data_IF_860958334383
#
_entry.id   IF_860958334383
#
_cell.length_a   1.000
_cell.length_b   1.000
_cell.length_c   1.000
_cell.angle_alpha   90.00
_cell.angle_beta   90.00
_cell.angle_gamma   90.00
#
_symmetry.space_group_name_H-M   'P 1'
#
loop_
_entity.id
_entity.type
_entity.pdbx_description
1 polymer ?
#
# COMPACT_ATOMS: atom_id res chain seq x y z
N UNK A 1 13.36 19.98 12.68
CA UNK A 1 13.79 19.51 11.11
C UNK A 1 12.43 20.32 10.06
N UNK A 2 13.15 20.70 9.31
CA UNK A 2 12.03 21.43 8.22
C UNK A 2 11.68 20.73 7.24
N UNK A 3 10.41 19.85 6.95
CA UNK A 3 10.31 19.19 5.51
C UNK A 3 9.55 19.93 4.47
N UNK A 4 10.38 19.31 3.63
CA UNK A 4 10.21 20.22 2.10
C UNK A 4 9.18 19.17 1.55
N UNK A 5 8.59 19.53 0.44
CA UNK A 5 6.96 18.62 -0.26
C UNK A 5 7.21 18.81 -1.87
N UNK A 6 7.68 17.84 -2.00
CA UNK A 6 7.63 18.30 -3.55
C UNK A 6 6.82 17.78 -4.75
N UNK A 7 5.21 18.36 -4.56
CA UNK A 7 4.37 17.70 -5.53
C UNK A 7 4.60 17.66 -7.07
N UNK A 8 3.91 17.04 -7.36
CA UNK A 8 4.21 17.30 -9.31
C UNK A 8 2.63 16.54 -10.02
N UNK A 9 2.47 16.63 -11.38
CA UNK A 9 1.54 16.37 -11.90
C UNK A 9 1.47 15.33 -12.88
N UNK A 10 0.56 13.78 -12.83
CA UNK A 10 1.16 13.08 -14.08
C UNK A 10 0.88 13.72 -14.88
N UNK A 11 1.44 13.15 -16.76
CA UNK A 11 1.17 13.23 -17.87
C UNK A 11 -0.32 13.68 -17.93
N UNK A 12 -0.87 14.43 -18.59
CA UNK A 12 -2.56 14.57 -19.17
C UNK A 12 -2.95 14.99 -18.11
N UNK A 13 -2.29 15.84 -16.58
CA UNK A 13 -3.44 16.43 -15.91
C UNK A 13 -2.98 17.83 -15.29
N UNK A 14 -3.38 18.57 -14.97
CA UNK A 14 -3.40 19.57 -14.74
C UNK A 14 -2.07 20.47 -16.07
N UNK A 15 -1.16 20.71 -15.34
CA UNK A 15 -0.51 21.16 -16.40
C UNK A 15 0.80 20.86 -17.36
N UNK A 16 0.48 19.26 -17.26
CA UNK A 16 1.75 17.97 -17.00
C UNK A 16 1.72 17.66 -18.80
N UNK A 17 2.48 18.05 -20.03
CA UNK A 17 2.02 17.65 -21.45
C UNK A 17 1.78 16.26 -21.35
N UNK A 18 1.54 15.22 -22.17
CA UNK A 18 1.27 14.02 -22.64
C UNK A 18 0.22 13.32 -22.02
N UNK A 19 0.40 11.95 -22.25
CA UNK A 19 -0.96 10.61 -21.69
C UNK A 19 -1.10 10.08 -21.03
N UNK A 20 -1.47 10.04 -19.64
CA UNK A 20 -1.56 9.16 -18.54
C UNK A 20 -1.37 7.63 -18.58
N UNK A 21 -0.59 7.19 -19.44
CA UNK A 21 -0.52 5.95 -19.95
C UNK A 21 0.82 5.79 -18.55
N UNK A 22 0.79 4.50 -18.20
CA UNK A 22 1.69 3.50 -17.45
C UNK A 22 3.23 3.92 -17.53
N UNK A 23 3.79 3.72 -18.68
CA UNK A 23 4.92 3.84 -18.71
C UNK A 23 5.60 5.00 -18.23
N UNK A 24 4.79 6.51 -19.26
CA UNK A 24 4.57 7.88 -18.74
C UNK A 24 4.56 8.28 -17.88
N UNK A 25 3.67 7.71 -16.94
CA UNK A 25 3.55 8.15 -15.65
C UNK A 25 4.91 7.90 -14.63
N UNK A 26 5.29 6.52 -14.74
CA UNK A 26 6.76 6.09 -14.16
C UNK A 26 7.77 6.79 -15.04
N UNK A 27 7.99 7.26 -16.23
CA UNK A 27 8.97 8.30 -16.81
C UNK A 27 9.16 9.81 -16.14
N UNK A 28 7.91 10.05 -15.79
CA UNK A 28 7.76 11.69 -15.33
C UNK A 28 7.75 11.23 -13.88
N UNK A 29 7.71 10.22 -12.83
CA UNK A 29 7.95 9.97 -11.54
C UNK A 29 9.42 9.94 -11.16
N UNK A 30 10.16 9.21 -12.44
CA UNK A 30 11.53 9.43 -12.73
C UNK A 30 12.65 10.59 -12.67
N UNK A 31 11.82 11.68 -13.75
CA UNK A 31 12.20 12.64 -13.62
C UNK A 31 12.35 13.35 -12.56
N UNK A 32 11.39 13.22 -11.53
CA UNK A 32 11.04 14.11 -10.73
C UNK A 32 12.15 13.63 -9.87
N UNK A 33 12.31 12.40 -10.19
CA UNK A 33 13.36 11.78 -8.45
C UNK A 33 14.31 12.39 -8.85
N UNK A 34 14.93 12.16 -10.22
CA UNK A 34 16.25 13.21 -11.17
C UNK A 34 16.47 14.44 -10.61
N UNK A 35 15.46 15.19 -10.66
CA UNK A 35 15.10 16.31 -10.48
C UNK A 35 15.66 16.69 -9.09
N UNK A 36 15.10 16.08 -7.93
CA UNK A 36 15.09 16.57 -6.45
C UNK A 36 16.07 16.13 -6.46
N UNK A 37 17.19 15.09 -6.74
CA UNK A 37 18.49 14.60 -6.30
C UNK A 37 19.66 15.43 -7.38
N UNK A 38 19.42 15.76 -8.43
CA UNK A 38 20.26 16.49 -8.91
C UNK A 38 20.26 17.85 -8.94
N UNK A 39 19.40 18.54 -9.03
CA UNK A 39 18.82 19.74 -9.12
C UNK A 39 18.64 20.85 -7.63
N UNK A 40 17.63 19.85 -6.80
CA UNK A 40 17.32 19.90 -5.27
C UNK A 40 18.24 19.68 -4.40
N UNK A 41 19.45 19.05 -4.79
CA UNK A 41 20.72 18.42 -3.98
C UNK A 41 20.02 17.65 -2.35
N UNK A 42 19.14 16.76 -3.03
CA UNK A 42 18.89 15.51 -1.65
C UNK A 42 19.21 14.33 -1.86
N UNK A 43 19.82 14.16 -1.36
CA UNK A 43 19.99 12.92 -1.29
C UNK A 43 18.80 11.11 -0.89
N UNK A 44 19.25 10.27 -2.03
CA UNK A 44 18.45 9.40 -1.89
C UNK A 44 17.80 8.98 -0.15
N UNK A 45 18.43 8.53 0.54
CA UNK A 45 18.34 8.41 1.83
C UNK A 45 17.42 9.53 2.69
N UNK A 46 17.38 10.61 2.54
CA UNK A 46 16.60 11.83 2.40
C UNK A 46 15.55 12.48 2.27
N UNK A 47 14.74 11.34 1.21
CA UNK A 47 13.87 11.12 0.31
C UNK A 47 12.64 10.20 1.17
N UNK A 48 11.41 10.71 1.37
CA UNK A 48 10.20 9.45 1.43
C UNK A 48 9.55 9.79 0.35
N UNK A 49 8.90 8.61 -0.16
CA UNK A 49 8.32 8.56 -1.26
C UNK A 49 6.92 8.68 -0.61
N UNK A 50 5.97 8.95 -1.18
CA UNK A 50 4.08 9.06 -0.60
C UNK A 50 3.26 8.87 -1.90
N UNK A 51 2.69 8.06 -1.83
CA UNK A 51 1.21 7.69 -2.68
C UNK A 51 -0.17 7.45 -2.39
N UNK A 52 -0.84 8.40 -2.89
CA UNK A 52 -2.27 7.95 -2.80
C UNK A 52 -3.00 7.47 -3.47
N UNK A 53 -3.94 6.84 -3.27
CA UNK A 53 -4.24 6.28 -4.22
C UNK A 53 -3.95 5.46 -5.70
N UNK A 54 -3.89 5.81 -6.60
CA UNK A 54 -3.48 5.59 -7.61
C UNK A 54 -1.75 6.00 -8.09
N UNK A 55 -1.65 7.03 -7.05
CA UNK A 55 -0.41 7.22 -7.07
C UNK A 55 0.44 6.64 -6.52
N UNK A 56 0.01 5.49 -5.84
CA UNK A 56 0.76 4.09 -5.35
C UNK A 56 1.74 3.95 -6.28
N UNK A 57 1.26 3.54 -7.16
CA UNK A 57 1.96 2.96 -8.50
C UNK A 57 2.95 3.46 -9.01
N UNK A 58 3.02 4.89 -9.38
CA UNK A 58 4.83 5.80 -9.41
C UNK A 58 5.10 5.49 -7.92
N UNK A 59 4.59 5.36 -7.09
CA UNK A 59 5.93 5.45 -5.55
C UNK A 59 6.05 4.16 -5.38
N UNK A 60 5.85 3.25 -5.56
CA UNK A 60 6.13 1.80 -5.46
C UNK A 60 7.04 1.72 -6.44
N UNK A 61 7.21 1.98 -7.83
CA UNK A 61 7.86 1.72 -8.60
C UNK A 61 9.22 2.26 -8.50
N UNK A 62 9.55 4.00 -7.69
CA UNK A 62 10.54 4.43 -7.42
C UNK A 62 11.29 3.74 -6.33
N UNK A 63 10.00 3.44 -5.14
CA UNK A 63 11.40 3.00 -3.87
C UNK A 63 12.10 1.04 -4.56
N UNK A 64 11.44 0.53 -5.69
CA UNK A 64 11.93 -0.35 -6.44
C UNK A 64 13.13 -0.31 -7.11
N UNK A 65 13.24 1.26 -7.41
CA UNK A 65 14.48 1.42 -8.49
C UNK A 65 15.33 2.41 -7.76
N UNK A 66 14.46 3.34 -6.74
CA UNK A 66 15.77 4.18 -5.83
C UNK A 66 15.86 3.61 -4.01
N UNK A 67 16.22 2.24 -4.04
CA UNK A 67 16.12 1.59 -3.30
C UNK A 67 16.87 1.85 -1.80
N UNK A 68 17.40 2.82 -1.62
CA UNK A 68 17.99 3.76 -0.57
C UNK A 68 17.00 4.86 0.15
N UNK A 69 15.63 5.33 -0.74
CA UNK A 69 15.04 5.99 0.13
C UNK A 69 14.43 5.91 1.58
N UNK A 70 14.60 6.85 2.21
CA UNK A 70 14.47 6.74 3.75
C UNK A 70 13.44 6.07 4.31
N UNK A 71 12.35 5.76 3.07
CA UNK A 71 10.93 5.19 3.24
C UNK A 71 9.89 5.49 2.26
N UNK A 72 8.46 4.40 2.25
CA UNK A 72 8.00 4.82 1.43
C UNK A 72 6.20 4.63 1.98
N UNK A 73 4.95 5.23 2.27
CA UNK A 73 3.90 5.87 2.78
C UNK A 73 3.12 5.48 1.52
N UNK A 74 1.94 4.79 1.88
CA UNK A 74 0.83 4.31 0.70
C UNK A 74 -0.56 4.60 1.36
N UNK A 75 -0.95 5.59 1.04
CA UNK A 75 -2.04 6.19 1.62
C UNK A 75 -3.54 5.61 0.53
N UNK A 76 -4.36 4.85 1.35
CA UNK A 76 -5.74 4.50 0.45
C UNK A 76 -5.25 4.24 -1.13
N UNK A 77 -4.32 3.22 -0.97
CA UNK A 77 -3.78 2.25 -2.23
C UNK A 77 -4.47 0.64 -2.30
N UNK A 78 -3.95 0.37 -3.66
CA UNK A 78 -4.24 -1.14 -3.90
C UNK A 78 -3.48 -1.99 -3.97
N UNK A 79 -3.35 -3.38 -3.88
CA UNK A 79 -2.44 -4.21 -4.32
C UNK A 79 -2.29 -4.35 -6.12
N UNK A 80 -3.17 -3.77 -6.92
CA UNK A 80 -3.32 -5.19 -8.05
C UNK A 80 -4.90 -3.86 -8.88
N UNK A 81 -4.66 -3.52 -9.95
CA UNK A 81 -5.79 -2.49 -10.36
C UNK A 81 -6.88 -3.51 -10.91
N UNK A 82 -7.03 -4.68 -11.71
CA UNK A 82 -7.39 -5.62 -12.38
C UNK A 82 -8.74 -6.05 -11.47
N UNK A 83 -8.76 -6.11 -10.08
CA UNK A 83 -9.79 -6.74 -9.36
C UNK A 83 -10.47 -5.13 -9.19
N UNK A 84 -10.21 -4.15 -8.77
CA UNK A 84 -10.79 -2.98 -9.31
C UNK A 84 -12.15 -2.27 -9.92
N UNK A 85 -10.96 -2.68 -11.14
CA UNK A 85 -11.54 -2.58 -12.51
C UNK A 85 -12.99 -3.50 -12.76
N UNK A 86 -12.55 -5.23 -12.62
CA UNK A 86 -13.17 -5.50 -12.92
C UNK A 86 -14.89 -5.45 -11.73
N UNK A 87 -14.26 -5.09 -10.94
CA UNK A 87 -15.66 -4.92 -9.70
C UNK A 87 -16.47 -3.61 -9.89
N UNK A 88 -15.93 -2.83 -11.43
CA UNK A 88 -16.68 -1.93 -11.85
C UNK A 88 -17.41 -2.06 -13.06
N UNK A 89 -16.97 -3.32 -13.76
CA UNK A 89 -17.60 -3.48 -15.10
C UNK A 89 -18.74 -4.60 -14.95
N UNK A 90 -19.49 -4.79 -15.92
CA UNK A 90 -20.59 -6.06 -16.26
C UNK A 90 -19.37 -7.29 -16.39
N UNK A 91 -20.37 -8.04 -15.20
CA UNK A 91 -19.32 -9.26 -15.39
C UNK A 91 -19.20 -10.31 -16.51
N UNK A 92 -19.95 -10.01 -17.54
CA UNK A 92 -19.87 -10.24 -18.75
C UNK A 92 -18.47 -9.64 -19.41
N UNK A 93 -18.13 -9.04 -19.70
CA UNK A 93 -16.86 -8.26 -19.91
C UNK A 93 -15.38 -8.38 -19.26
N UNK A 94 -15.58 -9.20 -18.07
CA UNK A 94 -14.31 -9.62 -17.36
C UNK A 94 -13.02 -9.83 -17.96
N UNK A 95 -13.31 -10.84 -19.08
CA UNK A 95 -12.25 -11.30 -19.87
C UNK A 95 -11.57 -10.33 -20.94
N UNK A 96 -12.37 -9.24 -21.56
CA UNK A 96 -12.23 -8.34 -22.10
C UNK A 96 -11.54 -7.07 -21.00
N UNK A 97 -11.96 -7.17 -20.00
CA UNK A 97 -11.26 -6.08 -19.30
C UNK A 97 -9.99 -6.25 -18.56
N UNK A 98 -10.00 -7.53 -18.47
CA UNK A 98 -8.27 -8.40 -18.22
C UNK A 98 -7.43 -7.77 -19.27
N UNK A 99 -7.97 -8.19 -20.50
CA UNK A 99 -6.93 -7.77 -21.41
C UNK A 99 -6.29 -6.54 -21.79
N UNK A 100 -7.26 -5.86 -21.87
CA UNK A 100 -7.48 -4.63 -21.94
C UNK A 100 -6.43 -3.90 -20.86
N UNK A 101 -6.54 -4.37 -19.56
CA UNK A 101 -5.59 -4.10 -18.22
C UNK A 101 -4.52 -4.56 -18.14
N UNK A 102 -4.61 -5.60 -18.60
CA UNK A 102 -3.54 -6.31 -18.75
C UNK A 102 -2.28 -6.20 -19.49
N UNK A 103 -2.85 -5.25 -20.70
CA UNK A 103 -2.03 -4.77 -21.69
C UNK A 103 -1.68 -3.39 -21.82
N UNK A 104 -2.23 -3.07 -20.90
CA UNK A 104 -2.55 -1.66 -21.01
C UNK A 104 -2.08 -0.30 -20.18
N UNK A 105 -2.69 -1.06 -18.89
CA UNK A 105 -2.99 -0.80 -17.75
C UNK A 105 -2.55 -1.35 -16.56
N UNK A 106 -1.65 -2.36 -16.61
CA UNK A 106 -1.11 -3.44 -15.76
C UNK A 106 -0.30 -2.58 -14.35
N UNK A 107 -1.34 -1.88 -13.86
CA UNK A 107 -0.66 -0.93 -12.07
C UNK A 107 -0.84 -2.51 -11.05
N UNK A 108 0.18 -3.44 -11.25
CA UNK A 108 1.07 -4.26 -10.19
C UNK A 108 1.00 -4.35 -9.53
N UNK A 109 1.07 -3.19 -8.41
CA UNK A 109 1.65 -2.54 -7.20
C UNK A 109 2.68 -3.30 -6.56
N UNK A 110 1.72 -4.47 -5.54
CA UNK A 110 2.85 -5.65 -5.21
C UNK A 110 3.58 -6.62 -5.68
N UNK A 111 3.67 -6.82 -7.22
CA UNK A 111 4.70 -7.29 -7.95
C UNK A 111 5.73 -6.04 -7.79
N UNK A 112 5.67 -4.64 -7.89
CA UNK A 112 6.98 -4.01 -7.55
C UNK A 112 7.36 -3.46 -6.76
N UNK A 113 6.24 -3.74 -5.22
CA UNK A 113 6.87 -3.45 -3.88
C UNK A 113 7.91 -5.04 -3.56
N UNK A 114 7.55 -6.03 -3.97
CA UNK A 114 8.16 -7.26 -3.80
C UNK A 114 9.83 -6.57 -4.15
N UNK A 115 9.84 -5.87 -5.24
CA UNK A 115 12.02 -5.92 -5.22
C UNK A 115 11.94 -4.52 -4.27
N UNK A 116 11.13 -3.85 -3.47
CA UNK A 116 11.69 -2.85 -2.36
C UNK A 116 11.50 -3.74 -1.28
N UNK A 117 12.91 -3.39 -0.27
CA UNK A 117 13.07 -4.18 0.92
C UNK A 117 13.14 -3.12 2.09
N UNK A 118 13.10 -1.53 1.65
CA UNK A 118 12.77 -0.87 2.51
C UNK A 118 11.82 -0.61 3.39
N UNK A 119 11.82 0.69 4.40
CA UNK A 119 10.52 0.73 5.17
C UNK A 119 9.49 1.12 4.54
N UNK A 120 8.14 0.50 5.16
CA UNK A 120 7.09 0.79 4.38
C UNK A 120 6.01 0.94 5.20
N UNK A 121 5.07 2.17 4.65
CA UNK A 121 3.82 1.61 5.49
C UNK A 121 2.70 1.88 4.67
N UNK A 122 1.87 1.41 5.45
CA UNK A 122 0.00 1.21 4.68
C UNK A 122 -0.03 1.88 5.63
N UNK A 123 -1.31 2.56 5.09
CA UNK A 123 -2.42 3.72 5.46
C UNK A 123 -3.99 3.09 4.76
N UNK A 124 -5.02 2.60 5.59
CA UNK A 124 -5.85 1.88 5.04
C UNK A 124 -6.96 2.57 5.68
N UNK A 125 -7.97 3.04 4.61
CA UNK A 125 -9.16 4.15 5.23
C UNK A 125 -10.31 3.34 5.24
N UNK A 126 -10.83 3.35 6.34
CA UNK A 126 -12.01 2.37 6.86
C UNK A 126 -12.92 3.11 6.21
N UNK A 127 -13.29 3.90 5.57
CA UNK A 127 -14.56 5.07 5.12
C UNK A 127 -14.05 4.26 3.51
N UNK A 128 -13.50 3.75 2.79
CA UNK A 128 -13.47 3.70 1.63
C UNK A 128 -14.12 3.10 0.63
N UNK A 129 -14.80 3.91 -0.07
CA UNK A 129 -15.78 3.62 -1.55
C UNK A 129 -15.51 3.96 -2.23
N UNK A 130 -14.15 3.83 -2.74
CA UNK A 130 -12.88 3.63 -4.32
C UNK A 130 -12.47 2.29 -4.46
N UNK A 131 -11.87 1.79 -3.20
CA UNK A 131 -11.11 1.21 -3.45
C UNK A 131 -11.24 -0.44 -2.66
N UNK A 132 -12.85 -0.52 -2.51
CA UNK A 132 -13.32 -1.75 -2.15
C UNK A 132 -14.05 -2.41 -3.18
N UNK A 133 -13.97 -3.82 -3.48
CA UNK A 133 -14.62 -4.65 -4.74
C UNK A 133 -15.99 -5.38 -4.25
N UNK A 134 -16.26 -5.45 -2.80
CA UNK A 134 -17.77 -5.50 -3.12
C UNK A 134 -18.36 -4.48 -1.96
N UNK A 135 -19.43 -3.69 -3.06
CA UNK A 135 -20.13 -2.60 -2.73
C UNK A 135 -21.64 -3.17 -2.44
N UNK A 136 -22.19 -4.46 -2.18
CA UNK A 136 -22.95 -4.72 -2.24
C UNK A 136 -23.69 -5.27 -1.16
N UNK A 137 -22.56 -5.95 -0.51
CA UNK A 137 -22.25 -6.50 1.12
C UNK A 137 -22.38 -5.77 2.40
N UNK A 138 -22.61 -6.51 3.50
CA UNK A 138 -22.29 -5.40 4.75
C UNK A 138 -21.29 -4.66 4.78
N UNK A 139 -21.23 -3.24 5.81
CA UNK A 139 -20.11 -2.50 6.28
C UNK A 139 -18.81 -3.26 6.40
N UNK A 140 -18.99 -4.44 7.05
CA UNK A 140 -17.76 -5.36 6.97
C UNK A 140 -17.23 -6.02 5.94
N UNK A 141 -17.97 -6.64 5.21
CA UNK A 141 -17.79 -6.92 3.48
C UNK A 141 -17.03 -6.20 2.52
N UNK A 142 -17.53 -5.35 2.58
CA UNK A 142 -16.95 -3.63 2.25
C UNK A 142 -15.47 -3.64 2.85
N UNK A 143 -15.34 -3.54 4.49
CA UNK A 143 -14.23 -3.23 4.84
C UNK A 143 -13.06 -4.61 4.18
N UNK A 144 -13.87 -6.17 4.26
CA UNK A 144 -12.88 -7.41 4.00
C UNK A 144 -12.95 -6.79 2.72
N UNK A 145 -13.11 -6.41 1.59
CA UNK A 145 -13.23 -5.95 0.12
C UNK A 145 -12.12 -4.93 -0.22
N UNK A 146 -11.46 -4.10 0.92
CA UNK A 146 -10.42 -3.17 0.84
C UNK A 146 -9.43 -3.61 -0.26
N UNK A 147 -9.44 -3.48 -1.09
CA UNK A 147 -7.39 -3.65 -1.42
C UNK A 147 -5.94 -3.37 -1.03
N UNK A 148 -6.02 -2.38 0.36
CA UNK A 148 -5.31 -2.53 0.71
C UNK A 148 -4.93 -3.90 2.13
N UNK A 149 -6.01 -4.70 2.08
CA UNK A 149 -5.94 -6.02 2.96
C UNK A 149 -5.02 -7.14 2.30
N UNK A 150 -5.32 -6.90 0.58
CA UNK A 150 -4.72 -7.68 -0.20
C UNK A 150 -2.94 -6.97 -0.02
N UNK A 151 -2.81 -5.88 -0.49
CA UNK A 151 -1.20 -5.48 0.00
C UNK A 151 -0.54 -5.85 0.75
N UNK A 152 -1.44 -5.53 2.08
CA UNK A 152 -0.83 -6.15 3.24
C UNK A 152 -0.35 -8.05 3.48
N UNK A 153 -1.52 -8.71 3.24
CA UNK A 153 -0.95 -10.54 2.88
C UNK A 153 0.26 -10.72 2.12
N UNK A 154 -0.09 -9.42 0.87
CA UNK A 154 1.32 -9.61 0.10
C UNK A 154 2.75 -9.28 0.28
N UNK A 155 2.44 -8.47 1.10
CA UNK A 155 4.08 -7.86 1.61
C UNK A 155 4.46 -8.50 2.35
N UNK A 156 3.38 -9.45 3.93
CA UNK A 156 3.81 -10.05 4.51
C UNK A 156 4.35 -11.40 3.76
N UNK A 157 3.31 -11.96 2.91
CA UNK A 157 4.16 -13.10 2.45
C UNK A 157 5.46 -13.03 1.62
N UNK A 158 5.89 -12.01 0.86
CA UNK A 158 7.20 -11.52 0.22
C UNK A 158 8.38 -11.14 1.32
N UNK A 159 8.35 -10.47 2.65
CA UNK A 159 8.72 -10.32 3.22
C UNK A 159 8.91 -11.53 4.63
N UNK A 160 7.97 -11.97 4.73
CA UNK A 160 7.80 -12.89 6.17
C UNK A 160 7.22 -14.29 5.66
N UNK A 161 7.64 -14.85 5.12
CA UNK A 161 6.81 -16.22 4.56
C UNK A 161 6.50 -17.19 5.38
N UNK A 162 7.50 -17.24 6.73
CA UNK A 162 7.49 -18.23 7.16
C UNK A 162 6.15 -17.63 8.19
N UNK A 163 6.49 -16.88 8.47
CA UNK A 163 5.39 -15.74 9.53
C UNK A 163 3.82 -16.11 9.24
N UNK A 164 3.78 -16.11 7.78
CA UNK A 164 2.24 -16.04 7.25
C UNK A 164 2.00 -17.31 6.98
N UNK A 165 2.81 -18.46 6.67
CA UNK A 165 2.47 -19.73 6.08
C UNK A 165 1.41 -20.47 7.11
N UNK A 166 0.25 -20.94 6.39
CA UNK A 166 -1.02 -21.47 6.96
C UNK A 166 -1.96 -20.65 8.27
N UNK A 167 -1.12 -19.62 8.31
CA UNK A 167 -1.69 -18.15 8.99
C UNK A 167 -2.63 -17.21 8.05
N UNK A 168 -2.77 -17.34 6.73
CA UNK A 168 -3.19 -16.12 6.11
C UNK A 168 -4.14 -15.91 6.78
N UNK A 169 -5.64 -16.49 7.26
CA UNK A 169 -6.66 -16.31 7.81
C UNK A 169 -6.38 -15.35 9.24
N UNK A 170 -5.73 -15.73 10.31
CA UNK A 170 -5.43 -15.12 11.35
C UNK A 170 -5.40 -13.34 10.56
N UNK A 171 -4.52 -12.65 9.60
CA UNK A 171 -4.06 -11.50 9.00
C UNK A 171 -5.74 -10.92 8.47
N UNK A 172 -6.76 -11.60 8.43
CA UNK A 172 -8.08 -11.42 7.92
C UNK A 172 -8.90 -11.06 9.07
N UNK A 173 -8.45 -12.11 10.02
CA UNK A 173 -9.14 -11.55 11.35
C UNK A 173 -8.83 -10.74 11.95
N UNK A 174 -6.96 -10.56 12.12
CA UNK A 174 -6.60 -9.37 12.62
C UNK A 174 -7.51 -8.19 12.21
N UNK A 175 -7.91 -7.24 10.70
CA UNK A 175 -7.93 -6.82 9.88
C UNK A 175 -9.69 -6.40 10.29
N UNK A 176 -10.26 -7.19 10.53
CA UNK A 176 -11.47 -7.10 11.06
C UNK A 176 -11.96 -6.85 12.60
N UNK A 177 -10.57 -6.39 13.32
CA UNK A 177 -10.65 -6.93 14.74
C UNK A 177 -10.65 -4.55 14.68
N UNK A 178 -11.59 -4.08 16.05
CA UNK A 178 -10.98 -3.08 16.29
C UNK A 178 -9.84 -2.95 17.40
N UNK A 179 -9.41 -1.17 17.05
CA UNK A 179 -8.37 -1.20 17.70
C UNK A 179 -8.39 -2.00 19.12
N UNK A 180 -9.26 -2.08 20.41
CA UNK A 180 -8.78 -2.69 21.32
C UNK A 180 -9.14 -3.40 21.45
N UNK A 181 -9.53 -4.42 20.25
CA UNK A 181 -9.33 -5.90 20.28
C UNK A 181 -8.32 -6.27 19.61
N UNK A 182 -7.66 -5.61 18.90
CA UNK A 182 -5.73 -5.75 18.21
C UNK A 182 -5.28 -5.65 19.65
N UNK A 183 -5.52 -4.57 20.94
CA UNK A 183 -4.49 -4.71 21.91
C UNK A 183 -4.39 -5.51 23.12
N UNK A 184 -5.85 -6.30 22.73
CA UNK A 184 -5.96 -7.82 23.48
C UNK A 184 -5.85 -9.04 23.03
N UNK A 185 -5.58 -8.59 21.69
CA UNK A 185 -4.99 -10.03 20.92
C UNK A 185 -3.34 -10.18 20.90
N UNK A 186 -2.63 -9.49 21.20
CA UNK A 186 -1.33 -9.41 21.46
C UNK A 186 -0.52 -9.69 22.74
N UNK A 187 -1.76 -9.42 24.20
CA UNK A 187 -1.72 -10.42 25.24
C UNK A 187 -1.05 -12.11 25.54
N UNK A 188 -0.08 -12.38 25.10
CA UNK A 188 0.14 -13.65 24.64
C UNK A 188 -0.30 -14.39 26.45
N UNK A 189 -1.09 -15.02 26.69
CA UNK A 189 -0.94 -16.20 28.09
C UNK A 189 -0.48 -17.47 27.60
N UNK A 190 -0.27 -17.96 26.90
CA UNK A 190 0.27 -19.49 26.30
C UNK A 190 1.00 -19.92 25.37
N UNK A 191 2.25 -20.17 25.80
CA UNK A 191 3.32 -20.89 25.79
C UNK A 191 3.40 -21.33 24.13
N UNK A 192 2.19 -21.82 23.38
CA UNK A 192 2.13 -22.64 22.52
C UNK A 192 3.08 -21.65 21.13
N UNK A 193 4.00 -22.38 20.59
CA UNK A 193 4.55 -22.07 19.23
C UNK A 193 4.29 -21.61 17.86
N UNK A 194 2.61 -21.94 18.25
CA UNK A 194 1.68 -21.32 16.82
C UNK A 194 1.20 -19.88 18.06
N UNK A 195 0.81 -20.01 19.11
CA UNK A 195 0.76 -18.63 19.46
C UNK A 195 1.59 -17.16 19.64
N UNK A 196 2.37 -17.88 20.20
CA UNK A 196 3.72 -17.29 19.50
C UNK A 196 3.94 -16.42 17.91
N UNK A 197 3.94 -17.38 17.17
CA UNK A 197 4.13 -17.33 15.85
C UNK A 197 3.02 -16.04 15.10
N UNK A 198 1.36 -16.42 16.02
CA UNK A 198 0.19 -16.04 15.99
C UNK A 198 0.31 -14.41 16.11
N UNK A 199 0.96 -14.04 17.42
CA UNK A 199 1.33 -12.70 17.84
C UNK A 199 2.41 -11.74 16.88
N UNK A 200 3.55 -12.67 16.57
CA UNK A 200 4.18 -12.11 16.00
C UNK A 200 3.44 -11.81 14.45
N UNK A 201 3.03 -12.37 14.00
CA UNK A 201 1.93 -12.21 12.64
C UNK A 201 1.28 -10.72 12.93
N UNK A 202 0.77 -11.06 13.95
CA UNK A 202 -0.37 -9.72 14.22
C UNK A 202 1.19 -8.09 14.07
N UNK A 203 1.91 -8.44 14.90
CA UNK A 203 2.82 -7.33 14.97
C UNK A 203 3.28 -6.75 13.63
N UNK A 204 3.56 -7.62 12.82
CA UNK A 204 3.60 -7.51 11.48
C UNK A 204 2.64 -6.83 11.02
N UNK A 205 1.67 -7.17 11.09
CA UNK A 205 0.29 -6.26 10.54
C UNK A 205 0.37 -4.69 11.07
N UNK A 206 0.52 -5.13 12.53
CA UNK A 206 0.63 -2.73 13.16
C UNK A 206 1.57 -2.47 12.17
N UNK A 207 3.05 -3.20 12.22
CA UNK A 207 3.98 -2.68 11.56
C UNK A 207 4.02 -2.05 10.18
N UNK A 208 3.42 -2.60 9.60
CA UNK A 208 3.30 -2.63 8.15
C UNK A 208 2.07 -1.68 7.75
N UNK A 209 0.93 -1.76 8.74
CA UNK A 209 -0.75 -1.59 8.40
C UNK A 209 -1.15 -0.66 9.62
N UNK A 210 -1.61 0.91 9.38
CA UNK A 210 -1.92 1.77 10.05
C UNK A 210 -3.69 1.63 9.55
N UNK A 211 -4.57 1.90 10.18
CA UNK A 211 -5.73 1.91 9.92
C UNK A 211 -6.28 3.61 10.36
N UNK A 212 -7.14 4.92 9.09
CA UNK A 212 -7.65 5.88 9.71
C UNK A 212 -9.22 6.14 8.98
N UNK A 213 -9.72 6.11 10.30
CA UNK A 213 -10.95 6.52 10.11
C UNK A 213 -11.48 7.69 9.02
N UNK A 214 -11.10 7.55 7.78
CA UNK A 214 -11.71 8.61 7.07
C UNK A 214 -11.86 7.98 5.82
N UNK A 215 -13.07 8.88 4.58
CA UNK A 215 -13.22 8.95 3.42
C UNK A 215 -12.48 8.64 2.33
N UNK A 216 -11.80 8.46 1.03
CA UNK A 216 -11.07 8.27 0.34
C UNK A 216 -10.15 9.60 0.18
N UNK A 217 -11.21 10.34 0.35
CA UNK A 217 -11.00 12.26 -0.38
C UNK A 217 -10.24 13.12 1.03
N UNK A 218 -10.77 12.79 1.92
CA UNK A 218 -10.33 13.37 3.56
C UNK A 218 -8.79 13.76 3.32
N UNK A 219 -8.59 14.86 3.69
CA UNK A 219 -6.89 14.93 4.78
C UNK A 219 -6.70 13.91 5.64
N UNK A 220 -5.31 13.09 5.19
CA UNK A 220 -4.97 13.06 6.13
C UNK A 220 -3.90 13.31 7.12
N UNK A 221 -4.09 13.34 8.66
CA UNK A 221 -3.75 14.16 9.35
C UNK A 221 -1.84 13.84 9.49
N UNK A 222 -1.58 15.54 10.27
CA UNK A 222 0.06 15.45 10.12
C UNK A 222 0.56 13.69 10.91
N UNK A 223 -0.30 13.65 12.07
CA UNK A 223 0.54 12.11 12.90
C UNK A 223 0.64 10.88 11.71
N UNK A 224 0.23 10.93 10.46
CA UNK A 224 0.52 9.23 10.15
C UNK A 224 1.49 9.48 8.96
N UNK A 225 2.30 10.54 8.54
CA UNK A 225 3.28 11.07 7.70
C UNK A 225 4.46 10.43 8.59
N UNK A 226 5.02 9.87 9.84
CA UNK A 226 5.21 9.10 10.15
C UNK A 226 6.14 7.45 9.59
N UNK A 227 7.46 8.19 9.44
CA UNK A 227 8.51 6.91 8.58
C UNK A 227 8.75 5.67 9.68
N UNK A 228 8.19 4.25 8.91
CA UNK A 228 7.95 3.48 9.90
C UNK A 228 9.71 2.75 9.68
N UNK A 229 10.28 2.71 11.12
CA UNK A 229 11.25 1.96 11.25
C UNK A 229 11.54 0.79 10.34
N UNK A 230 12.48 0.54 10.01
CA UNK A 230 12.82 -1.16 9.25
C UNK A 230 12.06 -2.41 10.29
N UNK A 231 11.18 -3.25 9.66
CA UNK A 231 10.90 -4.31 10.46
C UNK A 231 12.16 -5.48 10.73
N UNK A 232 12.65 -5.31 12.19
CA UNK A 232 13.49 -5.89 13.40
C UNK A 232 12.89 -6.96 13.17
N UNK A 233 13.29 -8.47 13.15
CA UNK A 233 12.72 -9.81 13.55
C UNK A 233 11.93 -9.53 15.38
N UNK A 234 10.61 -8.97 15.30
CA UNK A 234 10.42 -9.27 16.68
C UNK A 234 10.83 -10.28 17.55
N UNK A 235 11.50 -9.63 18.45
CA UNK A 235 12.38 -10.91 19.11
C UNK A 235 11.19 -11.28 20.21
#
# INVERSE_FOLDING_TARGET
MILKVLGWNQPGFGQSSGLPFPNNTLAAADAVMQYAQTVLGFREEEIVLFGWSIGGYPASWLAANYPKVKGIILDATFDDVLPLAQARMPKILSDIVEYAIRTNFDLNIQAILANYKGPLKLIRRLQEEILTTDETGTEADRRASNRANFLLKKIIEQRHPTLIADLESQVDRWLAMTPQQRAMAGHVSNESEIAIRRARLYAACDHYLTDFDATHVQPLDPGYFNIPLPFRDLK
#
